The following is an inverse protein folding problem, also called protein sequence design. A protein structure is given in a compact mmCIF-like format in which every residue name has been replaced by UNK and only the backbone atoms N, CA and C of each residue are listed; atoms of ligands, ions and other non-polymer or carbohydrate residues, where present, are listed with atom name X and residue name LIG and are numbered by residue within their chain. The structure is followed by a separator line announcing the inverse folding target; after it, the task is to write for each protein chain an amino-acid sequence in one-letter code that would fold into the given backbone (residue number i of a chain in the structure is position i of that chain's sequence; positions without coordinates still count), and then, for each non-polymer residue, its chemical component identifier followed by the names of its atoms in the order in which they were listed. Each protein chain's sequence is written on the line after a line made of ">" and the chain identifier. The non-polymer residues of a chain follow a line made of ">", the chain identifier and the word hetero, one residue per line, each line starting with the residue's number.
data_IF_785498800255
#
_entry.id   IF_785498800255
#
_cell.length_a   1.000
_cell.length_b   1.000
_cell.length_c   1.000
_cell.angle_alpha   90.00
_cell.angle_beta   90.00
_cell.angle_gamma   90.00
#
_symmetry.space_group_name_H-M   'P 1'
#
loop_
_entity.id
_entity.type
_entity.pdbx_description
1 polymer ?
#
# COMPACT_ATOMS: atom_id res chain seq x y z
N UNK A 1 -11.68 -31.60 10.20
CA UNK A 1 -10.91 -30.61 9.35
C UNK A 1 -10.80 -29.10 10.43
N UNK A 2 -9.82 -29.31 10.50
CA UNK A 2 -9.51 -28.55 11.67
C UNK A 2 -9.37 -27.31 11.05
N UNK A 3 -10.01 -25.92 10.99
CA UNK A 3 -10.10 -24.48 10.25
C UNK A 3 -8.80 -23.78 10.85
N UNK A 4 -7.61 -23.85 10.88
CA UNK A 4 -6.41 -23.49 11.44
C UNK A 4 -6.65 -21.53 10.93
N UNK A 5 -6.43 -21.11 11.99
CA UNK A 5 -5.74 -19.77 12.31
C UNK A 5 -6.71 -18.63 12.11
N UNK A 6 -7.23 -17.48 12.64
CA UNK A 6 -8.09 -16.45 12.92
C UNK A 6 -7.65 -15.57 11.68
N UNK A 7 -8.55 -14.87 10.92
CA UNK A 7 -8.20 -13.35 9.92
C UNK A 7 -8.18 -12.72 11.19
N UNK A 8 -6.27 -12.54 10.98
CA UNK A 8 -6.05 -11.38 11.74
C UNK A 8 -6.54 -9.65 10.50
N UNK A 9 -7.10 -9.35 11.83
CA UNK A 9 -7.33 -7.88 11.68
C UNK A 9 -6.32 -7.00 11.96
N UNK A 10 -6.15 -5.87 11.20
CA UNK A 10 -5.29 -4.79 11.45
C UNK A 10 -6.24 -3.67 12.41
N UNK A 11 -5.70 -3.83 13.53
CA UNK A 11 -6.36 -3.13 14.56
C UNK A 11 -6.58 -1.30 14.04
N UNK A 12 -5.92 -0.63 13.08
CA UNK A 12 -5.98 0.43 12.64
C UNK A 12 -6.81 0.85 11.54
N UNK A 13 -7.62 -0.69 10.36
CA UNK A 13 -8.16 0.04 9.49
C UNK A 13 -9.39 -0.51 9.20
N UNK A 14 -10.48 -0.49 9.44
CA UNK A 14 -11.80 -1.00 8.96
C UNK A 14 -12.07 -1.34 7.31
N UNK A 15 -11.11 -1.94 7.42
CA UNK A 15 -10.92 -2.48 5.82
C UNK A 15 -10.31 -3.57 5.50
N UNK A 16 -10.90 -4.59 4.73
CA UNK A 16 -10.35 -6.23 4.67
C UNK A 16 -8.96 -6.27 4.25
N UNK A 17 -7.93 -6.19 5.36
CA UNK A 17 -6.63 -6.32 5.50
C UNK A 17 -6.59 -7.67 5.01
N UNK A 18 -5.70 -8.25 4.11
CA UNK A 18 -4.90 -9.00 3.49
C UNK A 18 -3.85 -9.35 3.87
N UNK A 19 -3.45 -9.17 5.55
CA UNK A 19 -2.88 -9.52 5.96
C UNK A 19 -1.69 -10.92 6.09
N UNK A 20 -1.02 -11.24 5.26
CA UNK A 20 0.12 -12.49 5.26
C UNK A 20 0.16 -13.05 4.07
N UNK A 21 1.80 -12.91 3.28
CA UNK A 21 1.97 -12.76 1.96
C UNK A 21 1.14 -13.04 1.42
N UNK A 22 0.31 -12.00 -0.02
CA UNK A 22 -0.60 -12.25 -1.03
C UNK A 22 -1.11 -13.14 -0.64
N UNK A 23 -1.84 -14.23 0.16
CA UNK A 23 -2.00 -15.51 0.15
C UNK A 23 -3.62 -15.71 0.95
N UNK A 24 -4.13 -14.71 1.86
CA UNK A 24 -5.13 -15.48 2.56
C UNK A 24 -6.35 -15.14 2.02
N UNK A 25 -6.70 -14.12 1.05
CA UNK A 25 -8.72 -13.99 0.09
C UNK A 25 -8.10 -14.40 -1.44
N UNK A 26 -6.67 -14.53 -1.78
CA UNK A 26 -6.59 -15.21 -2.89
C UNK A 26 -6.28 -16.89 -2.80
N UNK A 27 -6.11 -17.57 -2.35
CA UNK A 27 -5.76 -18.92 -1.77
C UNK A 27 -6.73 -19.43 -1.06
N UNK A 28 -7.67 -18.46 0.06
CA UNK A 28 -9.01 -18.98 -0.13
C UNK A 28 -9.74 -19.11 -0.86
N UNK A 29 -10.17 -17.85 -2.01
CA UNK A 29 -11.19 -17.63 -2.76
C UNK A 29 -10.50 -16.95 -3.60
N UNK A 30 -10.58 -17.57 -4.73
CA UNK A 30 -10.41 -17.17 -6.44
C UNK A 30 -12.19 -15.85 -6.57
N UNK A 31 -11.74 -15.04 -7.53
CA UNK A 31 -12.62 -13.73 -7.41
C UNK A 31 -14.32 -14.19 -7.57
N UNK A 32 -14.32 -15.40 -8.11
CA UNK A 32 -15.99 -15.90 -8.38
C UNK A 32 -16.17 -15.78 -6.81
N UNK A 33 -15.51 -16.92 -5.70
CA UNK A 33 -15.41 -17.33 -4.56
C UNK A 33 -15.74 -16.05 -3.68
N UNK A 34 -14.67 -15.36 -3.74
CA UNK A 34 -14.76 -13.98 -3.36
C UNK A 34 -16.04 -13.22 -3.09
N UNK A 35 -16.85 -12.97 -3.92
CA UNK A 35 -17.78 -12.57 -4.62
C UNK A 35 -18.94 -13.58 -4.02
N UNK A 36 -19.00 -14.80 -4.12
CA UNK A 36 -20.09 -15.60 -3.76
C UNK A 36 -20.38 -15.62 -2.39
N UNK A 37 -18.54 -15.20 -1.13
CA UNK A 37 -19.23 -15.52 -0.04
C UNK A 37 -19.09 -14.17 0.78
N UNK A 38 -18.83 -13.06 0.45
CA UNK A 38 -18.73 -11.57 0.49
C UNK A 38 -20.02 -10.81 -0.05
N UNK A 39 -20.60 -11.15 -1.30
CA UNK A 39 -21.83 -10.20 -1.50
C UNK A 39 -20.73 -9.82 -2.85
N UNK A 40 -21.48 -8.89 -3.80
CA UNK A 40 -20.96 -7.86 -4.93
C UNK A 40 -21.35 -6.63 -4.44
N UNK A 41 -21.11 -6.19 -3.42
CA UNK A 41 -21.98 -5.07 -2.97
C UNK A 41 -20.44 -3.98 -3.15
N UNK A 42 -20.48 -2.88 -4.39
CA UNK A 42 -19.40 -1.90 -4.54
C UNK A 42 -18.25 -1.77 -3.39
N UNK A 43 -18.84 -1.75 -2.09
CA UNK A 43 -18.42 -0.92 -0.60
C UNK A 43 -17.51 -1.52 0.10
N UNK A 44 -17.64 -3.40 -0.22
CA UNK A 44 -16.80 -4.48 0.21
C UNK A 44 -15.49 -4.42 -0.18
N UNK A 45 -15.48 -4.15 -1.60
CA UNK A 45 -14.39 -4.16 -2.38
C UNK A 45 -13.98 -2.97 -2.87
N UNK A 46 -13.88 -1.48 -1.98
CA UNK A 46 -13.73 -0.31 -2.57
C UNK A 46 -12.01 -0.40 -2.82
N UNK A 47 -11.33 -0.72 -1.60
CA UNK A 47 -10.06 -0.44 -1.42
C UNK A 47 -9.63 -1.98 -0.96
N UNK A 48 -8.58 -2.61 -2.07
CA UNK A 48 -7.93 -3.89 -1.46
C UNK A 48 -6.19 -3.90 -0.88
N UNK A 49 -6.11 -4.22 0.44
CA UNK A 49 -4.52 -4.18 1.01
C UNK A 49 -3.75 -5.83 0.52
N UNK A 50 -3.12 -5.09 0.10
CA UNK A 50 -1.88 -6.32 -0.46
C UNK A 50 -0.39 -5.66 0.01
N UNK A 51 0.18 -6.64 0.47
CA UNK A 51 1.53 -6.43 0.62
C UNK A 51 2.47 -8.07 0.53
N UNK A 52 3.60 -7.46 -0.09
CA UNK A 52 4.56 -7.82 -0.04
C UNK A 52 6.07 -7.47 -0.51
N UNK A 53 6.98 -8.37 -1.20
CA UNK A 53 8.77 -7.53 -1.48
C UNK A 53 8.54 -6.76 -2.49
N UNK A 54 9.57 -5.92 -2.87
CA UNK A 54 9.46 -5.34 -3.83
C UNK A 54 10.24 -5.65 -5.02
N UNK A 55 10.88 -6.85 -4.57
CA UNK A 55 12.04 -8.03 -5.49
C UNK A 55 11.05 -8.21 -6.92
N UNK A 56 11.80 -8.94 -7.15
CA UNK A 56 11.14 -9.77 -9.07
C UNK A 56 9.80 -10.30 -8.31
N UNK A 57 10.13 -11.72 -7.24
CA UNK A 57 8.98 -12.29 -7.33
C UNK A 57 8.36 -11.53 -6.22
N UNK A 58 8.26 -10.94 -5.49
CA UNK A 58 6.77 -9.92 -4.99
C UNK A 58 6.03 -9.37 -6.02
N UNK A 59 6.90 -8.29 -6.73
CA UNK A 59 6.59 -7.61 -8.33
C UNK A 59 5.38 -8.81 -9.01
N UNK A 60 5.73 -9.80 -8.94
CA UNK A 60 4.76 -10.55 -9.98
C UNK A 60 3.15 -11.25 -9.19
N UNK A 61 3.76 -11.43 -7.74
CA UNK A 61 2.58 -11.44 -6.64
C UNK A 61 1.57 -10.20 -6.51
N UNK A 62 2.07 -8.88 -6.35
CA UNK A 62 1.47 -8.03 -6.56
C UNK A 62 0.94 -7.42 -7.91
N UNK A 63 1.52 -7.85 -9.11
CA UNK A 63 0.88 -7.56 -10.44
C UNK A 63 -0.10 -8.88 -10.48
N UNK A 64 -0.14 -9.84 -10.19
CA UNK A 64 -1.19 -10.78 -9.65
C UNK A 64 -2.45 -10.92 -9.22
N UNK A 65 -2.12 -8.99 -8.32
CA UNK A 65 -3.85 -8.92 -7.30
C UNK A 65 -4.71 -7.69 -8.45
N UNK A 66 -3.85 -7.37 -9.58
CA UNK A 66 -4.44 -6.09 -10.18
C UNK A 66 -5.52 -7.26 -11.13
N UNK A 67 -5.68 -8.55 -11.93
CA UNK A 67 -6.58 -9.49 -12.54
C UNK A 67 -7.73 -9.38 -11.43
N UNK A 68 -7.51 -10.05 -9.91
CA UNK A 68 -8.70 -9.86 -8.88
C UNK A 68 -8.66 -9.01 -8.64
N UNK A 69 -8.33 -7.95 -8.46
CA UNK A 69 -8.96 -6.22 -8.28
C UNK A 69 -9.79 -5.79 -9.41
N UNK A 70 -9.49 -5.94 -10.64
CA UNK A 70 -10.41 -5.99 -12.06
C UNK A 70 -11.71 -6.83 -11.82
N UNK A 71 -11.96 -8.11 -11.49
CA UNK A 71 -12.81 -8.96 -11.31
C UNK A 71 -13.66 -8.65 -10.11
N UNK A 72 -13.45 -8.18 -9.00
CA UNK A 72 -14.02 -8.20 -7.85
C UNK A 72 -14.70 -6.56 -8.12
N UNK A 73 -14.09 -5.52 -9.02
CA UNK A 73 -14.66 -4.19 -9.00
C UNK A 73 -14.29 -3.35 -8.40
N UNK A 74 -12.75 -4.02 -7.71
CA UNK A 74 -12.06 -2.89 -6.27
C UNK A 74 -11.55 -1.23 -7.09
N UNK A 75 -11.47 -0.36 -6.51
CA UNK A 75 -11.58 1.04 -7.43
C UNK A 75 -10.04 1.39 -6.99
N UNK A 76 -9.81 0.82 -5.98
CA UNK A 76 -8.03 0.49 -5.84
C UNK A 76 -7.34 -0.21 -4.51
N UNK A 77 -6.10 -0.62 -5.07
CA UNK A 77 -5.29 -1.43 -4.28
C UNK A 77 -4.36 -0.68 -3.83
N UNK A 78 -4.20 -1.04 -2.67
CA UNK A 78 -3.45 -0.02 -1.48
C UNK A 78 -2.35 -1.24 -0.98
N UNK A 79 -0.87 -1.36 -1.28
CA UNK A 79 0.04 -1.86 -1.14
C UNK A 79 1.43 -1.33 0.58
N UNK A 80 0.76 -2.15 1.21
CA UNK A 80 1.74 -1.74 2.40
C UNK A 80 3.32 -2.76 1.69
N UNK A 81 4.52 -2.44 2.75
CA UNK A 81 5.57 -3.08 2.47
C UNK A 81 5.96 -4.17 3.29
N UNK A 82 5.91 -5.41 2.63
CA UNK A 82 6.78 -6.45 4.30
C UNK A 82 8.44 -6.56 4.35
N UNK A 83 8.77 -5.32 4.11
CA UNK A 83 10.23 -4.78 4.45
C UNK A 83 10.64 -4.09 5.91
N UNK A 84 11.42 -4.42 6.44
CA UNK A 84 11.88 -3.02 7.68
C UNK A 84 12.67 -2.01 6.81
N UNK A 85 12.07 -0.88 7.14
CA UNK A 85 12.55 0.21 7.15
C UNK A 85 14.50 0.44 7.27
N UNK A 86 14.93 -0.36 8.40
CA UNK A 86 16.47 -0.62 8.07
C UNK A 86 17.40 -1.23 7.37
N UNK A 87 17.95 -0.49 6.94
CA UNK A 87 19.06 -0.53 5.87
C UNK A 87 18.45 -0.49 4.63
N UNK A 88 17.61 0.51 4.47
CA UNK A 88 16.95 0.85 2.83
C UNK A 88 17.17 2.45 3.32
N UNK A 89 18.29 2.70 2.17
CA UNK A 89 18.60 4.20 1.89
C UNK A 89 17.81 4.85 0.90
N UNK A 90 17.71 6.39 0.22
CA UNK A 90 17.09 6.87 -0.51
C UNK A 90 17.48 6.53 -1.96
N UNK A 91 18.77 5.82 -2.60
CA UNK A 91 18.40 5.10 -3.49
C UNK A 91 17.53 4.29 -4.08
N UNK A 92 17.11 3.35 -2.78
CA UNK A 92 16.64 2.07 -2.63
C UNK A 92 15.01 2.28 -2.80
N UNK A 93 14.92 3.95 -2.11
CA UNK A 93 13.59 4.25 -2.48
C UNK A 93 13.19 4.89 -3.60
N UNK A 94 13.75 5.48 -4.32
CA UNK A 94 13.80 5.61 -5.45
C UNK A 94 13.69 4.60 -6.76
N UNK A 95 14.53 3.64 -6.55
CA UNK A 95 14.05 2.46 -7.06
C UNK A 95 12.79 1.36 -6.81
N UNK A 96 12.86 1.54 -5.60
CA UNK A 96 11.02 1.34 -5.14
C UNK A 96 10.46 2.45 -5.88
N UNK A 97 10.24 3.33 -5.84
CA UNK A 97 9.10 4.86 -6.50
C UNK A 97 9.17 3.37 -7.92
N UNK A 98 10.37 3.65 -8.50
CA UNK A 98 10.14 3.02 -9.95
C UNK A 98 9.18 2.16 -10.13
N UNK A 99 9.48 0.72 -9.35
CA UNK A 99 8.85 -0.17 -9.60
C UNK A 99 7.74 -0.39 -9.43
N UNK A 100 7.13 0.62 -8.02
CA UNK A 100 5.89 0.77 -7.81
C UNK A 100 4.78 1.38 -8.84
N UNK A 101 5.55 2.73 -9.47
CA UNK A 101 5.04 3.25 -10.75
C UNK A 101 4.29 2.49 -11.60
N UNK A 102 5.67 1.27 -12.01
CA UNK A 102 5.57 0.36 -13.37
C UNK A 102 3.85 -0.38 -12.59
N UNK A 103 3.69 -0.67 -11.52
CA UNK A 103 3.16 -1.79 -11.26
C UNK A 103 1.21 -0.66 -11.09
N UNK A 104 1.18 0.60 -10.92
CA UNK A 104 0.54 1.64 -10.96
C UNK A 104 0.17 1.63 -12.31
N UNK A 105 1.12 1.72 -13.17
CA UNK A 105 0.67 1.82 -14.62
C UNK A 105 -0.34 1.23 -15.14
N UNK A 106 0.11 -0.53 -14.72
CA UNK A 106 -0.57 -1.95 -15.35
C UNK A 106 -2.07 -2.14 -14.20
N UNK A 107 -2.42 -1.41 -12.97
CA UNK A 107 -3.45 -1.41 -12.60
C UNK A 107 -4.28 -0.18 -13.18
N UNK A 108 -3.87 0.85 -13.64
CA UNK A 108 -4.60 2.23 -14.74
C UNK A 108 -4.74 1.39 -15.20
N UNK A 109 -4.27 0.63 -16.39
CA UNK A 109 -4.85 -0.25 -17.58
C UNK A 109 -5.71 -0.99 -17.28
N UNK A 110 -5.87 -1.42 -16.13
CA UNK A 110 -6.90 -2.31 -15.85
C UNK A 110 -8.21 -1.17 -14.96
N UNK A 111 -8.04 -0.84 -15.17
CA UNK A 111 -9.12 -0.03 -14.50
C UNK A 111 -9.06 0.45 -13.55
N UNK A 112 -8.16 0.31 -12.23
CA UNK A 112 -8.14 0.61 -11.05
C UNK A 112 -6.20 1.60 -10.67
N UNK A 113 -6.94 1.94 -9.35
CA UNK A 113 -5.98 2.84 -8.92
C UNK A 113 -5.20 1.68 -8.12
N UNK A 114 -3.84 2.74 -7.84
CA UNK A 114 -2.74 1.80 -7.32
C UNK A 114 -1.87 3.08 -6.32
N UNK A 115 -2.08 2.55 -5.12
CA UNK A 115 -1.09 3.68 -3.82
C UNK A 115 -0.20 2.68 -2.87
N UNK A 116 0.64 3.48 -2.96
CA UNK A 116 1.32 2.89 -1.67
C UNK A 116 0.94 3.65 -0.23
N UNK A 117 0.28 2.37 0.67
CA UNK A 117 0.22 2.53 2.29
C UNK A 117 1.65 2.76 3.19
N UNK A 118 1.48 3.66 3.25
CA UNK A 118 2.66 4.01 4.54
C UNK A 118 1.93 3.82 5.82
N UNK A 119 3.28 3.24 6.39
CA UNK A 119 3.69 2.09 7.60
C UNK A 119 4.54 2.75 8.37
N UNK A 120 4.43 1.90 9.61
CA UNK A 120 5.55 2.36 10.89
C UNK A 120 6.49 1.16 10.44
N UNK A 121 7.86 1.18 10.77
CA UNK A 121 8.76 -0.26 10.64
C UNK A 121 9.04 -0.30 9.05
N UNK A 122 8.27 0.74 8.14
CA UNK A 122 8.38 0.16 6.72
C UNK A 122 9.13 1.13 5.80
N UNK A 123 10.00 1.11 5.42
CA UNK A 123 10.83 1.49 4.14
C UNK A 123 10.33 3.26 3.43
N UNK A 124 9.31 3.68 4.02
CA UNK A 124 8.58 4.92 3.94
C UNK A 124 7.85 5.21 5.40
N UNK A 125 8.80 5.45 6.11
CA UNK A 125 7.70 6.02 7.98
C UNK A 125 8.25 7.33 7.95
N UNK A 126 9.37 7.87 7.76
CA UNK A 126 9.20 9.92 7.67
C UNK A 126 9.08 10.11 6.59
N UNK A 127 8.79 11.26 6.96
CA UNK A 127 8.61 12.72 6.00
C UNK A 127 9.52 12.56 5.05
N UNK A 128 10.61 12.52 5.59
CA UNK A 128 11.98 12.62 4.41
C UNK A 128 12.12 11.44 3.43
N UNK A 129 11.68 10.51 4.08
CA UNK A 129 11.82 8.85 3.45
C UNK A 129 10.37 8.71 2.33
N UNK A 130 9.55 9.82 2.49
CA UNK A 130 8.37 10.01 1.56
C UNK A 130 8.97 11.33 0.61
N UNK A 131 9.21 12.07 1.07
CA UNK A 131 10.17 13.30 0.12
C UNK A 131 11.00 12.56 -1.17
N UNK A 132 11.77 11.41 -0.33
CA UNK A 132 12.74 10.40 -0.99
C UNK A 132 12.21 9.30 -2.23
N UNK A 133 11.08 9.35 -1.58
CA UNK A 133 10.20 8.36 -2.51
C UNK A 133 9.23 9.13 -3.84
N UNK A 134 9.19 10.11 -3.48
CA UNK A 134 8.34 11.13 -4.49
C UNK A 134 8.99 12.18 -5.46
N UNK A 135 10.60 11.91 -5.05
CA UNK A 135 11.90 12.28 -6.29
C UNK A 135 11.71 11.19 -6.61
N UNK A 136 11.66 9.55 -6.48
CA UNK A 136 11.71 8.38 -7.64
C UNK A 136 10.05 8.29 -8.15
N UNK A 137 9.25 9.01 -8.25
CA UNK A 137 7.74 8.96 -8.31
C UNK A 137 7.35 9.72 -10.06
N UNK A 138 7.23 8.73 -10.53
CA UNK A 138 6.06 9.46 -11.65
C UNK A 138 4.91 10.46 -11.48
N UNK A 139 4.30 11.98 -11.34
CA UNK A 139 3.57 12.62 -10.72
C UNK A 139 1.92 12.19 -11.68
N UNK A 140 1.11 11.52 -10.68
CA UNK A 140 -0.18 11.28 -11.12
C UNK A 140 -0.41 9.85 -11.50
N UNK A 141 0.36 9.09 -11.39
CA UNK A 141 0.61 7.52 -11.93
C UNK A 141 0.54 6.60 -10.69
N UNK A 142 1.54 6.96 -9.57
CA UNK A 142 1.69 6.09 -8.18
C UNK A 142 0.55 6.94 -6.96
N UNK A 143 -0.26 7.17 -6.27
CA UNK A 143 -0.88 7.58 -5.02
C UNK A 143 0.14 6.79 -3.90
N UNK A 144 -0.02 7.86 -3.05
CA UNK A 144 0.33 7.43 -1.51
C UNK A 144 -1.18 7.67 -0.56
N UNK A 145 -1.12 6.36 0.34
CA UNK A 145 -2.51 6.82 1.36
C UNK A 145 -1.41 6.46 2.28
N UNK A 146 -1.47 8.20 2.88
CA UNK A 146 -0.87 8.64 4.21
C UNK A 146 -1.96 7.97 5.24
N UNK A 147 -1.14 7.01 6.45
CA UNK A 147 -1.68 6.97 7.95
C UNK A 147 -1.08 7.75 8.40
N UNK A 148 -2.29 8.79 8.85
CA UNK A 148 -1.82 9.92 10.13
C UNK A 148 -1.41 8.98 11.41
N UNK A 149 -2.49 8.39 11.65
CA UNK A 149 -2.39 7.26 13.00
C UNK A 149 -0.41 7.20 12.98
N UNK A 150 -0.36 6.13 11.97
CA UNK A 150 1.54 6.06 12.09
C UNK A 150 2.54 6.79 11.61
N UNK A 151 1.57 7.65 11.10
CA UNK A 151 2.41 9.34 10.77
C UNK A 151 3.03 9.85 12.38
N UNK A 152 1.98 9.73 13.08
CA UNK A 152 1.76 9.67 14.41
C UNK A 152 3.02 9.13 15.73
N UNK A 153 3.02 8.17 15.36
CA UNK A 153 3.70 6.84 15.73
C UNK A 153 4.99 7.21 15.60
N UNK A 154 5.54 7.94 13.94
CA UNK A 154 6.65 7.77 13.76
C UNK A 154 7.66 8.95 14.08
N UNK A 155 6.26 9.71 15.04
CA UNK A 155 7.19 11.23 15.42
C UNK A 155 7.13 12.21 14.25
N UNK A 156 6.98 11.91 13.06
CA UNK A 156 6.76 13.06 12.60
C UNK A 156 5.27 14.23 12.60
N UNK A 157 5.60 15.10 13.19
CA UNK A 157 4.86 16.42 13.01
C UNK A 157 4.10 16.49 11.75
N UNK A 158 3.29 16.73 10.81
CA UNK A 158 2.77 17.33 9.19
C UNK A 158 3.08 19.12 10.82
N UNK A 159 4.10 19.48 10.23
CA UNK A 159 4.10 21.10 10.76
C UNK A 159 3.89 22.00 9.60
N UNK A 160 2.76 22.84 9.98
CA UNK A 160 2.30 24.08 9.57
C UNK A 160 3.50 24.79 9.45
N UNK A 161 4.38 25.09 8.29
CA UNK A 161 5.68 26.31 8.47
C UNK A 161 5.42 26.77 8.96
N UNK A 162 5.87 27.25 10.54
CA UNK A 162 6.44 28.43 11.39
C UNK A 162 7.21 29.16 10.94
N UNK A 163 7.28 29.67 9.55
CA UNK A 163 8.62 31.30 9.37
C UNK A 163 7.82 32.00 9.80
N UNK A 164 8.30 31.97 11.38
CA UNK A 164 8.36 33.04 12.10
C UNK A 164 9.94 33.65 11.59
N UNK A 165 10.01 34.68 11.03
CA UNK A 165 11.29 35.29 10.25
C UNK A 165 11.62 36.59 11.56
N UNK A 166 12.30 35.95 12.07
CA UNK A 166 13.40 36.65 13.53
C UNK A 166 14.51 37.73 12.74
N UNK A 167 13.72 39.08 12.43
CA UNK A 167 14.59 40.10 13.14
C UNK A 167 15.14 40.58 11.71
N UNK A 168 14.80 41.96 11.66
CA UNK A 168 16.02 42.90 10.98
C UNK A 168 15.54 44.37 11.90
N UNK A 169 16.82 44.84 12.24
CA UNK A 169 16.92 45.71 13.57
C UNK A 169 16.18 47.21 13.33
#
# INVERSE_FOLDING_TARGET
>A
MDLGEPLQTCNCCAQVKLSGGGSAVRQLLGPPRALASLGDDRWIFWALITGDSPDDAGQQRIAATIPFAAEVGAERTEFCHGHPHEGVNAAKRRSLASTLTDIARRSRDAGGAFSLHQNTDQPVMELADVRELLDGMEQGVLDLTVDTAQLARSGSRIGRDSSTSSGHS
#
